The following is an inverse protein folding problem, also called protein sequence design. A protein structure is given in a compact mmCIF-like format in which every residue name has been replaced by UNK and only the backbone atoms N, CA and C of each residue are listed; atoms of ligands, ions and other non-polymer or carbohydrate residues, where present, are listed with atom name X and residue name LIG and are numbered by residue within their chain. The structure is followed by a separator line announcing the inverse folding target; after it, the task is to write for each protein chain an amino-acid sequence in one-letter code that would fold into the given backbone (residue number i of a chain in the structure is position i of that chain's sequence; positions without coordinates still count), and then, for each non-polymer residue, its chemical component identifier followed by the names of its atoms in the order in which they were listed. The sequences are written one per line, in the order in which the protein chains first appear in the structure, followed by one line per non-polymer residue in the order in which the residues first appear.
data_IF_903063978912
#
_entry.id   IF_903063978912
#
_cell.length_a   1.000
_cell.length_b   1.000
_cell.length_c   1.000
_cell.angle_alpha   90.00
_cell.angle_beta   90.00
_cell.angle_gamma   90.00
#
_symmetry.space_group_name_H-M   'P 1'
#
loop_
_entity.id
_entity.type
_entity.pdbx_description
1 polymer ?
#
# COMPACT_ATOMS: atom_id res chain seq x y z
N UNK A 1 0.79 6.25 -19.85
CA UNK A 1 -0.71 5.52 -19.85
C UNK A 1 -2.15 5.23 -19.73
N UNK A 2 -3.19 4.42 -20.49
CA UNK A 2 -4.18 4.80 -20.31
C UNK A 2 -4.90 4.71 -18.58
N UNK A 3 -4.15 4.33 -17.72
CA UNK A 3 -4.18 3.53 -16.17
C UNK A 3 -4.44 4.54 -15.28
N UNK A 4 -3.10 5.63 -15.51
CA UNK A 4 -2.62 6.60 -14.82
C UNK A 4 -4.49 7.92 -14.77
N UNK A 5 -4.75 8.54 -13.86
CA UNK A 5 -5.68 9.56 -13.94
C UNK A 5 -4.48 11.02 -14.26
N UNK A 6 -5.29 12.03 -14.28
CA UNK A 6 -4.86 13.26 -14.41
C UNK A 6 -4.03 13.31 -12.92
N UNK A 7 -4.94 13.65 -11.94
CA UNK A 7 -4.46 13.30 -10.77
C UNK A 7 -3.17 12.93 -10.21
N UNK A 8 -2.91 11.46 -10.78
CA UNK A 8 -1.83 10.49 -10.48
C UNK A 8 -0.67 10.96 -11.25
N UNK A 9 -1.00 11.36 -12.41
CA UNK A 9 0.50 11.86 -13.21
C UNK A 9 1.01 13.54 -12.67
N UNK A 10 0.08 14.26 -12.25
CA UNK A 10 0.67 15.59 -11.40
C UNK A 10 1.52 15.30 -9.92
N UNK A 11 0.92 14.19 -9.27
CA UNK A 11 1.25 13.85 -8.11
C UNK A 11 2.68 13.01 -8.15
N UNK A 12 2.50 12.34 -9.07
CA UNK A 12 4.02 11.63 -9.63
C UNK A 12 5.22 12.76 -10.13
N UNK A 13 4.97 13.63 -10.79
CA UNK A 13 5.54 14.33 -11.41
C UNK A 13 6.32 15.44 -10.09
N UNK A 14 5.41 15.66 -9.11
CA UNK A 14 5.71 16.72 -7.77
C UNK A 14 6.52 15.46 -6.80
N UNK A 15 6.35 14.25 -6.77
CA UNK A 15 7.07 13.17 -6.15
C UNK A 15 8.27 13.11 -6.46
N UNK A 16 8.49 13.03 -7.58
CA UNK A 16 9.77 12.79 -8.64
C UNK A 16 10.45 13.72 -8.77
N UNK A 17 10.17 15.30 -8.75
CA UNK A 17 11.13 15.90 -9.40
C UNK A 17 11.29 17.39 -8.48
N UNK A 18 9.83 17.61 -7.41
CA UNK A 18 9.21 18.58 -6.78
C UNK A 18 10.81 18.64 -5.17
N UNK A 19 10.67 20.03 -5.50
CA UNK A 19 12.25 20.79 -4.66
C UNK A 19 11.49 20.36 -3.06
N UNK A 20 12.58 20.26 -2.32
CA UNK A 20 12.27 19.65 -1.04
C UNK A 20 12.63 21.41 -0.26
N UNK A 21 11.30 21.62 0.20
CA UNK A 21 11.58 23.22 1.15
C UNK A 21 11.33 22.99 2.35
N UNK A 22 10.54 21.85 2.86
CA UNK A 22 10.45 21.58 4.53
C UNK A 22 10.80 20.19 4.87
N UNK A 23 10.85 19.58 5.79
CA UNK A 23 10.76 18.56 6.60
C UNK A 23 10.01 18.17 7.89
N UNK A 24 9.27 17.24 8.67
CA UNK A 24 8.59 16.93 9.87
C UNK A 24 9.23 15.52 10.09
N UNK A 25 9.70 15.12 11.24
CA UNK A 25 9.81 13.63 11.77
C UNK A 25 8.08 13.36 12.01
N UNK A 26 8.55 12.23 11.70
CA UNK A 26 6.66 11.53 12.18
C UNK A 26 7.09 10.85 13.33
N UNK A 27 5.99 11.34 14.83
CA UNK A 27 6.53 10.24 15.70
C UNK A 27 5.96 8.49 15.95
N UNK A 28 6.91 8.19 15.84
CA UNK A 28 6.79 6.66 15.96
C UNK A 28 7.94 5.99 15.00
N UNK A 29 7.97 7.10 13.85
CA UNK A 29 8.06 6.52 12.77
C UNK A 29 9.63 7.15 12.63
N UNK A 30 10.82 6.80 13.47
CA UNK A 30 12.11 7.41 12.99
C UNK A 30 12.76 7.04 11.64
N UNK A 31 12.40 5.98 10.71
CA UNK A 31 12.73 5.84 9.73
C UNK A 31 11.63 6.43 8.13
N UNK A 32 10.66 7.03 8.83
CA UNK A 32 10.00 8.03 7.54
C UNK A 32 10.38 9.50 8.12
N UNK A 33 10.32 10.21 6.90
CA UNK A 33 10.07 11.76 7.20
C UNK A 33 9.39 12.58 5.91
N UNK A 34 8.63 13.24 6.88
CA UNK A 34 7.51 13.80 5.64
C UNK A 34 8.32 15.12 5.43
N UNK A 35 7.60 15.35 4.23
CA UNK A 35 8.46 16.53 3.24
C UNK A 35 7.50 17.40 2.96
N UNK A 36 7.46 18.63 2.50
CA UNK A 36 6.91 19.24 1.86
C UNK A 36 7.58 19.55 0.15
N UNK A 37 7.18 19.80 -0.91
CA UNK A 37 7.41 19.80 -2.31
C UNK A 37 7.20 20.92 -2.93
N UNK A 38 7.56 21.56 -3.61
CA UNK A 38 6.93 22.88 -4.45
C UNK A 38 7.51 22.33 -5.64
N UNK A 39 6.43 22.43 -6.58
CA UNK A 39 6.50 22.13 -8.31
C UNK A 39 8.27 23.47 -8.60
N UNK A 40 9.08 22.83 -10.13
CA UNK A 40 9.92 23.95 -10.05
C UNK A 40 8.96 24.83 -10.76
N UNK A 41 9.02 26.64 -10.94
CA UNK A 41 8.87 27.28 -10.98
C UNK A 41 7.49 28.32 -10.54
N UNK A 42 7.41 27.42 -9.24
CA UNK A 42 6.43 28.07 -8.32
C UNK A 42 7.05 29.59 -7.58
N UNK A 43 6.66 30.59 -8.04
CA UNK A 43 7.75 31.73 -7.62
C UNK A 43 7.49 31.93 -6.07
N UNK A 44 8.48 32.17 -5.77
CA UNK A 44 8.44 32.64 -3.99
C UNK A 44 7.24 33.49 -3.63
N UNK A 45 6.40 33.16 -3.36
CA UNK A 45 5.19 34.16 -2.66
C UNK A 45 5.06 34.12 -0.80
N UNK A 46 5.42 35.14 -0.23
CA UNK A 46 5.46 35.13 1.27
C UNK A 46 6.15 33.38 2.05
N UNK A 47 6.73 33.44 2.30
CA UNK A 47 7.37 32.65 3.43
C UNK A 47 7.00 33.56 4.41
N UNK A 48 5.65 33.27 5.08
CA UNK A 48 4.41 33.08 6.42
C UNK A 48 5.73 32.37 7.39
N UNK A 49 6.24 32.26 8.63
CA UNK A 49 6.58 31.53 9.07
C UNK A 49 5.69 30.10 9.48
N UNK A 50 5.66 28.60 8.66
CA UNK A 50 4.85 27.70 8.65
C UNK A 50 4.74 27.34 10.15
N UNK A 51 3.04 27.55 10.89
CA UNK A 51 3.05 26.73 12.00
C UNK A 51 3.40 25.43 12.03
N UNK A 52 3.77 24.70 12.25
CA UNK A 52 4.12 23.44 12.16
C UNK A 52 2.77 22.28 12.03
N UNK A 53 1.87 22.70 12.63
CA UNK A 53 0.21 22.12 12.74
C UNK A 53 -0.31 22.52 10.89
N UNK A 54 0.20 23.42 10.00
CA UNK A 54 -0.52 23.55 8.88
C UNK A 54 -0.10 23.05 7.66
N UNK A 55 1.34 22.85 7.84
CA UNK A 55 2.45 22.39 6.56
C UNK A 55 1.33 20.74 6.41
N UNK A 56 1.42 20.73 4.57
CA UNK A 56 0.63 19.48 4.24
C UNK A 56 -0.70 20.02 3.79
N UNK A 57 -1.67 20.85 4.47
CA UNK A 57 -2.92 20.72 3.93
C UNK A 57 -3.20 21.23 2.37
N UNK A 58 -2.31 21.62 1.59
CA UNK A 58 -2.62 22.29 0.71
C UNK A 58 -1.73 20.68 -0.26
N UNK A 59 -1.96 19.52 0.02
CA UNK A 59 -1.59 18.47 -0.75
C UNK A 59 -0.13 18.34 -1.48
N UNK A 60 0.29 19.27 -0.75
CA UNK A 60 1.79 18.94 -1.60
C UNK A 60 2.82 17.80 -1.17
N UNK A 61 2.80 17.55 -0.13
CA UNK A 61 3.51 16.55 0.90
C UNK A 61 3.94 15.06 0.22
N UNK A 62 4.98 14.51 0.54
CA UNK A 62 5.24 13.22 0.43
C UNK A 62 6.06 12.47 1.72
N UNK A 63 6.13 11.59 1.98
CA UNK A 63 6.67 10.39 2.95
C UNK A 63 8.01 9.92 2.11
N UNK A 64 9.14 10.19 2.59
CA UNK A 64 9.84 9.56 2.06
C UNK A 64 10.26 8.03 2.98
N UNK A 65 10.35 7.16 2.57
CA UNK A 65 10.44 5.85 3.13
C UNK A 65 11.66 5.12 2.95
N UNK A 66 12.05 3.84 3.49
CA UNK A 66 13.35 3.30 3.87
C UNK A 66 13.40 2.79 1.67
N UNK A 67 14.88 2.47 1.84
CA UNK A 67 15.25 2.10 0.61
C UNK A 67 14.50 0.73 0.63
N UNK A 68 14.47 -0.56 1.89
CA UNK A 68 13.65 -1.64 1.38
C UNK A 68 12.45 -1.45 1.29
N UNK A 69 12.13 -0.36 1.42
CA UNK A 69 10.38 -0.24 1.01
C UNK A 69 9.50 0.05 -0.71
N UNK A 70 11.19 -0.20 -1.24
CA UNK A 70 11.19 0.70 -2.72
C UNK A 70 10.25 -0.33 -3.44
N UNK A 71 9.66 -1.75 -3.32
CA UNK A 71 8.39 -2.12 -3.49
C UNK A 71 6.68 -1.22 -3.40
N UNK A 72 7.09 -0.62 -2.71
CA UNK A 72 5.71 0.64 -2.82
C UNK A 72 5.63 0.91 -4.06
N UNK A 73 6.58 1.53 -4.70
CA UNK A 73 6.63 1.81 -5.90
C UNK A 73 5.79 1.05 -6.98
N UNK A 74 6.14 -0.22 -7.57
CA UNK A 74 5.37 -1.28 -7.91
C UNK A 74 4.25 -1.72 -7.21
N UNK A 75 3.70 -1.75 -6.54
CA UNK A 75 2.83 -1.34 -5.74
C UNK A 75 1.80 -0.44 -5.91
N UNK A 76 1.79 1.05 -6.27
CA UNK A 76 1.23 1.29 -6.72
C UNK A 76 0.75 1.37 -8.33
N UNK A 77 2.07 0.84 -8.84
CA UNK A 77 1.63 0.63 -10.45
C UNK A 77 1.14 -0.61 -10.53
N UNK A 78 0.94 -1.43 -9.54
CA UNK A 78 0.19 -2.70 -9.96
C UNK A 78 -1.27 -2.28 -9.91
N UNK A 79 -1.88 -1.39 -8.54
CA UNK A 79 -2.77 -0.97 -8.43
C UNK A 79 -3.66 -0.47 -9.30
N UNK A 80 -2.62 0.68 -9.82
CA UNK A 80 -3.21 1.57 -11.30
C UNK A 80 -3.68 0.39 -12.74
N UNK A 81 -2.74 -0.33 -12.96
CA UNK A 81 -2.98 -1.22 -13.93
C UNK A 81 -4.08 -2.33 -13.87
N UNK A 82 -4.51 -2.89 -12.52
CA UNK A 82 -5.22 -3.89 -12.10
C UNK A 82 -7.02 -3.04 -12.10
N UNK A 83 -6.90 -1.45 -12.07
CA UNK A 83 -7.71 -0.85 -12.16
C UNK A 83 -8.68 -0.35 -10.68
N UNK A 84 -8.10 -0.83 -9.32
CA UNK A 84 -8.11 -1.04 -8.27
C UNK A 84 -8.42 0.32 -7.72
N UNK A 85 -7.17 1.63 -8.06
CA UNK A 85 -7.25 2.84 -7.51
C UNK A 85 -7.61 3.28 -6.51
N UNK A 86 -6.70 2.47 -4.75
CA UNK A 86 -6.66 2.58 -3.67
C UNK A 86 -5.30 3.09 -3.39
N UNK A 87 -4.16 2.59 -3.79
CA UNK A 87 -2.97 3.07 -3.42
C UNK A 87 -2.54 4.35 -3.76
N UNK A 88 -1.75 4.95 -2.69
CA UNK A 88 -1.36 6.16 -3.00
C UNK A 88 0.06 6.14 -3.96
N UNK A 89 -0.27 7.54 -4.82
CA UNK A 89 1.41 7.59 -6.15
C UNK A 89 2.36 7.46 -5.13
N UNK A 90 3.32 6.89 -6.00
CA UNK A 90 4.59 6.66 -5.08
C UNK A 90 5.41 6.39 -6.49
N UNK A 91 6.47 7.47 -6.36
CA UNK A 91 7.96 7.45 -7.11
C UNK A 91 8.79 6.85 -6.40
N UNK A 92 9.54 6.53 -6.80
CA UNK A 92 11.47 6.29 -6.84
C UNK A 92 12.27 7.60 -7.05
N UNK A 93 12.80 7.76 -6.15
CA UNK A 93 14.01 9.18 -5.52
C UNK A 93 15.11 8.91 -5.35
N UNK A 94 16.36 9.61 -5.63
CA UNK A 94 17.53 10.09 -4.88
C UNK A 94 17.25 11.21 -4.68
N UNK A 95 17.72 11.34 -3.48
CA UNK A 95 17.49 12.84 -2.48
C UNK A 95 19.06 13.10 -2.43
N UNK A 96 19.02 14.92 -2.48
CA UNK A 96 20.37 15.00 -2.59
C UNK A 96 20.24 16.71 -1.91
N UNK A 97 18.74 16.81 -1.61
CA UNK A 97 18.76 18.31 -0.84
C UNK A 97 19.57 18.56 0.51
N UNK A 98 19.98 20.12 0.76
CA UNK A 98 20.60 19.74 2.41
C UNK A 98 19.84 20.05 3.21
N UNK A 99 18.47 19.97 2.98
CA UNK A 99 17.73 20.03 3.79
C UNK A 99 17.26 18.55 5.05
N UNK A 100 17.89 17.62 4.11
CA UNK A 100 17.40 16.21 4.61
C UNK A 100 18.75 16.06 5.13
N UNK A 101 18.39 14.85 6.28
CA UNK A 101 19.69 14.23 6.82
C UNK A 101 20.62 13.57 6.47
N UNK A 102 21.91 12.86 5.73
CA UNK A 102 22.45 12.20 5.67
C UNK A 102 22.35 10.95 5.16
N UNK A 103 21.57 10.09 6.17
CA UNK A 103 20.85 8.69 5.59
C UNK A 103 19.86 8.83 4.66
N UNK A 104 19.23 10.20 4.35
CA UNK A 104 18.33 10.40 2.97
C UNK A 104 19.07 10.94 1.86
N UNK A 105 20.34 11.05 1.70
CA UNK A 105 20.85 11.75 0.71
C UNK A 105 22.63 11.16 0.80
N UNK A 106 22.29 10.03 0.95
CA UNK A 106 23.42 8.54 0.87
C UNK A 106 23.78 8.35 -0.37
N UNK A 107 22.85 8.87 -1.70
CA UNK A 107 22.67 8.34 -3.02
C UNK A 107 22.13 7.17 -3.01
N UNK A 108 21.39 6.38 -1.79
CA UNK A 108 20.37 5.25 -1.75
C UNK A 108 18.94 5.64 -2.56
N UNK A 109 18.58 5.23 -3.16
CA UNK A 109 17.21 5.30 -3.84
C UNK A 109 16.07 4.75 -2.71
N UNK A 110 15.07 5.66 -2.53
CA UNK A 110 14.03 5.66 -2.11
C UNK A 110 13.00 5.46 -2.41
N UNK A 111 11.47 4.97 -2.02
CA UNK A 111 10.69 5.92 -2.28
C UNK A 111 9.89 6.79 -2.00
N UNK A 112 9.03 7.76 -2.47
CA UNK A 112 8.57 8.49 -1.44
C UNK A 112 7.14 9.06 -1.89
N UNK A 113 6.39 8.58 -1.16
CA UNK A 113 4.60 8.03 -1.38
C UNK A 113 3.80 9.55 -0.88
N UNK A 114 2.81 9.69 -1.57
CA UNK A 114 1.98 10.91 -1.49
C UNK A 114 1.71 10.87 -0.18
N UNK A 115 1.67 12.18 1.12
CA UNK A 115 0.83 12.14 1.91
C UNK A 115 -0.59 12.89 1.22
N UNK A 116 -1.61 11.98 1.71
CA UNK A 116 -3.02 12.20 1.74
C UNK A 116 -3.26 13.30 3.16
N UNK A 117 -3.50 14.18 3.21
CA UNK A 117 -4.35 15.20 4.52
C UNK A 117 -5.18 14.66 5.25
N UNK A 118 -6.31 14.12 4.47
CA UNK A 118 -7.60 13.79 4.45
C UNK A 118 -7.90 12.12 5.01
N UNK A 119 -6.36 11.40 4.95
CA UNK A 119 -6.57 9.89 5.72
C UNK A 119 -7.12 10.35 7.17
N UNK A 120 -8.39 9.17 7.18
CA UNK A 120 -8.45 9.62 9.07
C UNK A 120 -7.66 8.76 9.80
N UNK A 121 -7.08 9.43 10.35
CA UNK A 121 -6.38 7.91 11.95
C UNK A 121 -7.17 8.44 12.81
N UNK A 122 -7.74 7.07 13.89
CA UNK A 122 -7.75 7.10 14.93
C UNK A 122 -6.53 7.72 15.65
N UNK A 123 -7.38 8.24 16.79
CA UNK A 123 -5.92 8.38 18.17
C UNK A 123 -5.80 7.42 18.73
N UNK A 124 -4.51 6.64 18.42
CA UNK A 124 -4.13 5.40 19.03
C UNK A 124 -2.65 5.44 19.37
N UNK A 125 -2.40 5.02 20.77
CA UNK A 125 -1.38 5.09 21.16
C UNK A 125 -0.44 4.32 20.52
N UNK A 126 -0.58 3.15 19.89
CA UNK A 126 0.08 2.15 19.31
C UNK A 126 0.59 2.57 17.85
N UNK A 127 -0.37 3.49 17.10
CA UNK A 127 -0.02 4.03 15.83
C UNK A 127 0.14 2.78 14.89
N UNK A 128 -0.83 2.29 14.96
CA UNK A 128 -1.17 1.18 14.34
C UNK A 128 -2.16 2.12 12.71
N UNK A 129 -1.98 2.72 12.68
CA UNK A 129 -2.58 3.77 11.31
C UNK A 129 -3.36 3.04 11.12
N UNK A 130 -4.51 3.33 11.64
CA UNK A 130 -6.08 2.79 11.50
C UNK A 130 -7.18 3.60 11.47
N UNK A 131 -8.20 3.74 10.55
CA UNK A 131 -9.33 4.41 10.50
C UNK A 131 -10.34 3.60 11.60
N UNK A 132 -10.46 2.61 11.79
CA UNK A 132 -11.07 1.89 12.89
C UNK A 132 -10.25 0.82 13.81
N UNK A 133 -10.50 0.22 15.13
CA UNK A 133 -9.92 -0.91 15.50
C UNK A 133 -10.97 -2.16 15.00
N UNK A 134 -10.32 -2.88 14.47
CA UNK A 134 -10.76 -4.25 14.12
C UNK A 134 -10.02 -4.99 13.93
N UNK A 135 -10.82 -6.24 14.94
CA UNK A 135 -10.16 -7.61 14.95
C UNK A 135 -10.46 -8.57 13.91
N UNK A 136 -9.44 -9.61 14.01
CA UNK A 136 -9.67 -10.81 12.67
C UNK A 136 -11.22 -11.57 13.00
N UNK A 137 -11.48 -11.46 14.04
CA UNK A 137 -13.00 -12.06 13.99
C UNK A 137 -14.29 -11.41 13.81
N UNK A 138 -14.13 -10.24 13.77
CA UNK A 138 -14.81 -8.74 13.44
C UNK A 138 -14.67 -8.36 12.04
N UNK A 139 -13.69 -8.50 11.05
CA UNK A 139 -13.21 -8.83 10.26
C UNK A 139 -14.21 -9.78 9.31
N UNK A 140 -13.68 -10.88 9.62
CA UNK A 140 -14.69 -12.60 9.03
C UNK A 140 -16.06 -12.26 9.09
N UNK A 141 -16.85 -11.64 10.20
CA UNK A 141 -18.04 -11.49 10.08
C UNK A 141 -18.80 -10.44 9.87
N UNK A 142 -17.86 -9.42 9.31
CA UNK A 142 -18.72 -8.31 8.06
C UNK A 142 -18.28 -8.64 6.83
N UNK A 143 -17.68 -9.88 6.71
CA UNK A 143 -17.38 -10.37 5.08
C UNK A 143 -18.93 -11.28 4.83
N UNK A 144 -19.12 -11.95 5.53
CA UNK A 144 -20.81 -12.70 5.84
C UNK A 144 -21.87 -11.94 5.03
N UNK A 145 -22.32 -12.85 3.79
CA UNK A 145 -23.59 -11.94 2.99
C UNK A 145 -24.52 -11.85 3.77
N UNK A 146 -25.11 -12.48 4.60
CA UNK A 146 -26.50 -12.75 5.60
C UNK A 146 -26.41 -11.72 7.32
N UNK A 147 -25.00 -11.22 7.26
CA UNK A 147 -25.36 -10.35 8.37
C UNK A 147 -25.59 -8.73 8.38
N UNK A 148 -26.89 -8.30 8.83
CA UNK A 148 -26.78 -6.99 8.85
C UNK A 148 -25.77 -6.34 9.46
N UNK A 149 -25.44 -5.30 9.54
CA UNK A 149 -24.41 -4.17 9.93
C UNK A 149 -25.05 -3.76 11.71
N UNK A 150 -25.77 -5.09 11.89
CA UNK A 150 -26.21 -4.46 13.25
C UNK A 150 -24.75 -5.92 14.31
N UNK A 151 -23.71 -4.59 14.93
CA UNK A 151 -22.81 -5.46 15.73
C UNK A 151 -21.02 -4.39 15.20
N UNK A 152 -21.08 -3.80 14.20
CA UNK A 152 -19.89 -3.54 13.99
C UNK A 152 -20.24 -1.78 14.78
N UNK A 153 -19.50 -1.29 15.84
CA UNK A 153 -19.67 -0.15 16.23
C UNK A 153 -19.67 0.76 15.49
N UNK A 154 -20.08 1.90 15.74
CA UNK A 154 -20.46 3.64 15.15
C UNK A 154 -19.09 4.19 14.77
N UNK A 155 -18.14 3.15 14.21
CA UNK A 155 -16.55 3.75 13.50
C UNK A 155 -17.20 3.44 12.07
N UNK A 156 -16.43 4.17 11.02
CA UNK A 156 -15.94 4.20 9.55
C UNK A 156 -16.10 2.72 8.87
N UNK A 157 -15.76 1.99 9.53
CA UNK A 157 -15.24 0.91 9.08
C UNK A 157 -16.77 0.36 8.53
N UNK A 158 -17.83 0.20 9.12
CA UNK A 158 -19.11 -0.53 9.16
C UNK A 158 -19.60 0.08 7.89
N UNK A 159 -18.82 1.22 7.45
CA UNK A 159 -19.47 1.84 5.85
C UNK A 159 -18.84 1.12 4.88
N UNK A 160 -17.77 0.36 5.47
CA UNK A 160 -16.72 -0.56 3.92
C UNK A 160 -17.51 -1.45 3.30
N UNK A 161 -18.00 -1.13 2.10
CA UNK A 161 -18.70 -2.42 1.64
C UNK A 161 -17.90 -3.62 1.02
N UNK A 162 -18.16 -4.76 0.92
CA UNK A 162 -17.42 -6.06 0.77
C UNK A 162 -16.21 -5.65 -0.53
N UNK A 163 -16.92 -5.59 -1.12
CA UNK A 163 -16.02 -5.13 -2.31
C UNK A 163 -15.40 -4.38 -2.57
N UNK A 164 -14.58 -3.53 -1.57
CA UNK A 164 -13.73 -2.97 -1.40
C UNK A 164 -12.28 -4.02 -0.29
N UNK A 165 -13.15 -4.86 0.78
CA UNK A 165 -12.14 -5.67 1.38
C UNK A 165 -11.87 -6.86 0.17
N UNK A 166 -12.69 -7.59 -0.88
CA UNK A 166 -12.01 -8.26 -1.83
C UNK A 166 -10.78 -7.37 -2.71
N UNK A 167 -10.70 -6.06 -2.81
CA UNK A 167 -9.80 -5.21 -3.79
C UNK A 167 -8.72 -5.28 -3.29
N UNK A 168 -9.09 -5.43 -1.53
CA UNK A 168 -7.56 -5.17 -0.79
C UNK A 168 -7.04 -6.83 -0.40
N UNK A 169 -7.36 -7.77 -0.61
CA UNK A 169 -7.26 -9.48 -0.50
C UNK A 169 -6.80 -9.42 -1.84
N UNK A 170 -6.90 -9.00 -2.58
CA UNK A 170 -6.59 -9.69 -3.98
C UNK A 170 -5.19 -8.63 -4.02
N UNK A 171 -5.27 -7.43 -4.28
CA UNK A 171 -4.15 -6.77 -4.16
C UNK A 171 -2.59 -7.22 -2.67
N UNK A 172 -3.10 -7.41 -1.53
CA UNK A 172 -2.01 -8.08 -0.52
C UNK A 172 -1.54 -9.23 -1.06
N UNK A 173 -2.96 -10.52 -1.41
CA UNK A 173 -2.35 -12.23 -2.01
C UNK A 173 -1.20 -11.73 -3.01
N UNK A 174 -1.07 -10.35 -4.12
CA UNK A 174 -0.43 -10.72 -5.29
C UNK A 174 1.08 -10.19 -4.71
N UNK A 175 0.79 -8.83 -4.04
CA UNK A 175 2.37 -8.59 -3.20
C UNK A 175 2.29 -9.43 -2.09
N UNK A 176 1.57 -10.44 -1.37
CA UNK A 176 1.92 -11.20 -0.12
C UNK A 176 2.43 -10.00 0.91
N UNK A 177 1.51 -8.60 1.10
CA UNK A 177 1.21 -7.93 2.12
C UNK A 177 0.61 -8.36 3.53
N UNK A 178 1.23 -9.29 3.97
CA UNK A 178 0.37 -10.03 5.31
C UNK A 178 0.44 -9.16 6.42
N UNK A 179 1.03 -8.13 6.60
CA UNK A 179 0.80 -7.43 8.32
C UNK A 179 -0.52 -6.70 8.47
N UNK A 180 -0.89 -6.64 7.13
CA UNK A 180 -2.43 -5.99 6.87
C UNK A 180 -3.16 -6.36 7.64
N UNK A 181 -3.80 -7.82 7.16
CA UNK A 181 -4.83 -8.43 7.60
C UNK A 181 -4.43 -10.06 8.23
N UNK A 182 -3.19 -9.97 8.28
CA UNK A 182 -3.39 -11.63 9.26
C UNK A 182 -1.40 -10.89 9.50
N UNK A 183 -1.34 -9.91 10.22
CA UNK A 183 -0.05 -9.34 11.05
C UNK A 183 0.94 -10.74 12.16
N UNK A 184 0.18 -11.32 12.57
CA UNK A 184 0.63 -12.32 13.37
C UNK A 184 1.09 -13.76 12.27
N UNK A 185 0.95 -13.42 11.39
CA UNK A 185 1.85 -14.61 10.38
C UNK A 185 1.04 -16.09 10.42
N UNK A 186 -0.69 -16.05 10.61
CA UNK A 186 -1.08 -17.13 10.77
C UNK A 186 -1.08 -17.88 9.98
N UNK A 187 -1.38 -17.14 8.11
CA UNK A 187 -1.66 -18.17 7.34
C UNK A 187 -1.21 -18.82 7.03
N UNK A 188 0.04 -18.93 7.26
CA UNK A 188 1.60 -19.55 6.34
C UNK A 188 2.60 -20.10 7.43
N UNK A 189 3.64 -20.64 7.16
CA UNK A 189 4.44 -20.89 8.03
C UNK A 189 5.80 -20.29 7.98
N UNK A 190 5.85 -19.40 8.71
CA UNK A 190 7.17 -18.43 8.45
C UNK A 190 8.33 -18.29 8.86
N UNK A 191 9.25 -18.02 8.17
CA UNK A 191 10.40 -17.90 8.48
C UNK A 191 11.18 -16.98 9.66
N UNK A 192 11.41 -17.69 9.92
CA UNK A 192 12.33 -16.67 11.63
C UNK A 192 12.81 -15.51 11.50
N UNK A 193 13.30 -15.03 10.52
CA UNK A 193 13.65 -13.43 10.02
C UNK A 193 12.06 -12.65 10.08
N UNK A 194 10.97 -13.21 9.80
CA UNK A 194 9.61 -12.52 9.75
C UNK A 194 9.54 -11.64 10.72
N UNK A 195 8.98 -10.64 10.91
CA UNK A 195 8.59 -9.78 12.12
C UNK A 195 7.84 -10.41 12.77
N UNK A 196 6.58 -10.90 12.37
CA UNK A 196 5.70 -11.70 13.08
C UNK A 196 6.54 -12.81 14.12
N UNK A 197 8.03 -13.27 14.11
CA UNK A 197 8.42 -14.26 15.01
C UNK A 197 9.16 -13.67 15.35
N UNK A 198 10.07 -12.62 15.07
CA UNK A 198 10.97 -11.85 16.00
C UNK A 198 10.51 -10.94 16.94
N UNK A 199 9.25 -10.54 16.75
CA UNK A 199 8.72 -9.60 17.33
C UNK A 199 7.69 -10.47 18.49
N UNK A 200 7.74 -11.82 18.40
CA UNK A 200 6.80 -12.98 18.96
C UNK A 200 5.31 -12.87 19.14
N UNK A 201 4.81 -12.09 17.76
CA UNK A 201 3.34 -11.65 17.67
C UNK A 201 2.89 -12.96 17.42
N UNK A 202 3.45 -14.52 16.64
CA UNK A 202 3.39 -15.51 16.41
C UNK A 202 2.47 -16.32 16.99
N UNK A 203 2.60 -16.30 18.21
CA UNK A 203 2.17 -16.76 19.38
C UNK A 203 1.04 -16.75 19.83
N UNK A 204 0.37 -15.33 19.24
CA UNK A 204 -1.16 -15.10 19.58
C UNK A 204 -1.88 -16.12 18.70
N UNK A 205 -1.30 -16.81 17.37
CA UNK A 205 -2.08 -17.57 16.22
C UNK A 205 -3.38 -17.99 17.06
N UNK A 206 -2.57 -19.06 18.48
CA UNK A 206 -3.63 -20.24 19.16
C UNK A 206 -5.18 -19.07 19.67
N UNK A 207 -4.66 -18.24 19.73
CA UNK A 207 -6.22 -17.77 19.95
C UNK A 207 -6.57 -16.26 19.00
N UNK A 208 -7.82 -16.64 18.40
CA UNK A 208 -8.18 -15.94 17.18
C UNK A 208 -8.72 -14.47 17.52
N UNK A 209 -9.31 -14.62 19.03
CA UNK A 209 -9.63 -12.92 19.51
C UNK A 209 -9.06 -12.12 19.81
N UNK A 210 -7.72 -12.65 20.19
CA UNK A 210 -6.48 -11.65 20.07
C UNK A 210 -6.04 -11.07 18.78
N UNK A 211 -5.99 -11.23 17.39
CA UNK A 211 -6.11 -11.29 16.06
C UNK A 211 -6.35 -9.58 15.59
N UNK A 212 -5.60 -8.60 15.37
CA UNK A 212 -5.67 -7.57 15.56
C UNK A 212 -5.51 -7.29 13.61
N UNK A 213 -5.96 -6.27 12.86
CA UNK A 213 -6.05 -5.89 11.65
C UNK A 213 -5.04 -4.37 12.37
N UNK A 214 -4.37 -4.33 11.21
CA UNK A 214 -3.51 -2.87 10.77
C UNK A 214 -3.61 -2.07 9.57
N UNK A 215 -3.34 -0.75 9.42
CA UNK A 215 -2.86 -0.25 8.19
C UNK A 215 -4.72 -0.05 7.32
N UNK A 216 -6.01 -0.34 8.15
CA UNK A 216 -7.26 -0.32 7.43
C UNK A 216 -7.77 1.00 7.38
N UNK A 217 -7.21 1.76 6.33
CA UNK A 217 -7.18 3.28 6.15
C UNK A 217 -8.66 3.92 5.45
N UNK A 218 -9.22 4.54 5.56
CA UNK A 218 -9.78 5.25 4.43
C UNK A 218 -9.84 6.66 4.63
N UNK A 219 -9.93 7.64 3.80
CA UNK A 219 -10.73 8.98 3.77
C UNK A 219 -11.78 9.37 4.29
N UNK A 220 -11.60 11.09 5.02
CA UNK A 220 -12.63 11.63 5.58
C UNK A 220 -13.75 12.00 4.64
N UNK A 221 -13.36 12.15 3.42
CA UNK A 221 -14.23 12.78 2.32
C UNK A 221 -14.56 11.58 1.69
N UNK A 222 -14.21 10.26 1.54
CA UNK A 222 -14.76 9.10 1.22
C UNK A 222 -14.68 7.96 1.97
N UNK A 223 -14.99 7.63 3.27
CA UNK A 223 -15.02 6.85 4.15
C UNK A 223 -15.27 5.38 4.20
N UNK A 224 -16.60 5.35 2.64
CA UNK A 224 -16.50 3.72 2.42
C UNK A 224 -15.73 3.06 1.70
N UNK A 225 -14.10 4.04 1.28
CA UNK A 225 -13.37 3.36 -0.05
C UNK A 225 -12.16 3.22 1.26
N UNK A 226 -11.36 2.08 1.28
CA UNK A 226 -10.01 2.01 1.90
C UNK A 226 -8.85 2.67 0.88
N UNK A 227 -7.89 2.77 1.43
CA UNK A 227 -6.62 3.66 0.96
C UNK A 227 -5.81 2.05 1.61
N UNK A 228 -5.16 1.83 0.18
CA UNK A 228 -3.81 0.79 0.23
C UNK A 228 -2.64 1.89 1.13
N UNK A 229 -2.40 1.43 2.19
CA UNK A 229 -0.66 2.25 2.21
C UNK A 229 -0.49 1.08 3.29
N UNK A 230 1.42 0.95 3.10
CA UNK A 230 2.71 0.21 4.00
C UNK A 230 2.20 -1.01 3.08
N UNK A 231 2.47 -1.20 1.06
CA UNK A 231 1.99 -2.23 0.43
C UNK A 231 3.45 -2.86 -0.27
N UNK A 232 4.84 -2.25 0.48
CA UNK A 232 6.21 -3.09 -0.16
C UNK A 232 6.10 -4.31 -0.35
N UNK A 233 4.97 -5.29 0.70
CA UNK A 233 5.01 -6.73 0.34
C UNK A 233 6.30 -7.26 0.57
N UNK A 234 5.94 -8.72 0.13
CA UNK A 234 7.75 -9.60 0.08
C UNK A 234 7.04 -10.25 -1.46
N UNK A 235 8.14 -9.33 -2.48
CA UNK A 235 8.61 -9.87 -3.88
C UNK A 235 9.38 -11.20 -3.81
N UNK A 236 10.33 -11.89 -2.98
CA UNK A 236 10.54 -13.04 -2.51
C UNK A 236 10.23 -13.81 -1.75
N UNK A 237 8.66 -14.03 -1.37
CA UNK A 237 7.99 -14.65 -1.14
C UNK A 237 7.48 -16.08 -1.53
N UNK A 238 8.38 -17.10 -1.06
CA UNK A 238 8.09 -18.10 -1.63
C UNK A 238 6.59 -18.75 -1.88
N UNK A 239 6.53 -19.31 -3.29
CA UNK A 239 5.34 -19.78 -3.73
C UNK A 239 4.21 -20.89 -3.07
N UNK A 240 5.42 -21.99 -2.36
CA UNK A 240 4.75 -22.95 -1.43
C UNK A 240 4.54 -22.29 0.14
N UNK A 241 4.56 -20.92 0.44
CA UNK A 241 4.51 -20.51 1.80
C UNK A 241 3.89 -19.16 1.80
N UNK A 242 2.43 -19.25 0.59
CA UNK A 242 1.77 -17.97 -0.19
C UNK A 242 0.51 -18.28 1.32
N UNK A 243 0.82 -17.15 1.85
CA UNK A 243 -0.74 -16.88 2.59
C UNK A 243 -1.67 -16.06 2.42
N UNK A 244 -2.70 -17.74 2.12
CA UNK A 244 -4.44 -17.75 1.33
C UNK A 244 -5.29 -16.98 2.44
N UNK A 245 -4.28 -17.15 3.85
CA UNK A 245 -5.34 -16.48 4.85
C UNK A 245 -6.14 -15.05 4.62
N UNK A 246 -5.33 -14.55 3.59
CA UNK A 246 -5.60 -12.87 3.32
C UNK A 246 -6.70 -12.81 2.54
N UNK A 247 -7.24 -14.52 2.01
CA UNK A 247 -8.15 -14.64 0.93
C UNK A 247 -9.83 -15.00 1.77
N UNK A 248 -9.37 -15.74 3.08
CA UNK A 248 -10.33 -16.01 3.93
C UNK A 248 -11.81 -15.46 4.22
N UNK A 249 -13.17 -15.50 3.61
CA UNK A 249 -14.13 -15.42 3.68
C UNK A 249 -14.46 -13.93 2.16
N UNK A 250 -13.70 -14.24 1.32
CA UNK A 250 -13.82 -13.37 0.14
C UNK A 250 -14.49 -14.25 -0.49
N UNK A 251 -15.66 -13.67 -0.94
CA UNK A 251 -16.70 -14.53 -1.57
C UNK A 251 -16.81 -14.19 -3.58
N UNK A 252 -16.33 -12.94 -3.88
CA UNK A 252 -16.24 -11.74 -4.68
C UNK A 252 -14.77 -11.32 -5.25
N UNK A 253 -14.69 -11.10 -6.70
CA UNK A 253 -13.74 -10.36 -7.32
C UNK A 253 -14.04 -9.43 -7.91
N UNK A 254 -13.22 -8.00 -7.97
CA UNK A 254 -13.28 -7.52 -9.09
C UNK A 254 -12.90 -7.30 -10.45
N UNK A 255 -14.18 -7.32 -11.20
CA UNK A 255 -14.11 -8.09 -12.79
C UNK A 255 -13.40 -7.44 -13.53
N UNK A 256 -13.09 -6.14 -13.46
CA UNK A 256 -11.83 -5.65 -14.37
C UNK A 256 -10.42 -6.02 -14.13
N UNK A 257 -9.83 -6.35 -12.92
CA UNK A 257 -8.85 -6.63 -11.89
C UNK A 257 -8.69 -8.21 -12.74
N UNK A 258 -9.64 -9.04 -12.51
CA UNK A 258 -9.72 -10.49 -12.88
C UNK A 258 -9.29 -10.47 -14.39
N UNK A 259 -10.12 -9.82 -15.30
CA UNK A 259 -10.00 -9.93 -16.13
C UNK A 259 -8.66 -9.72 -16.84
N UNK A 260 -7.70 -8.72 -15.90
CA UNK A 260 -6.69 -8.48 -16.58
C UNK A 260 -5.68 -9.51 -16.40
N UNK A 261 -6.10 -10.03 -15.01
CA UNK A 261 -5.25 -11.01 -14.63
C UNK A 261 -5.30 -12.30 -15.90
N UNK A 262 -6.54 -12.70 -16.40
CA UNK A 262 -6.50 -13.91 -17.35
C UNK A 262 -6.16 -13.30 -18.47
N UNK A 263 -5.58 -11.86 -19.17
CA UNK A 263 -5.69 -11.44 -20.16
C UNK A 263 -4.48 -12.25 -20.57
N UNK A 264 -3.33 -12.66 -19.56
CA UNK A 264 -1.70 -12.63 -19.68
C UNK A 264 -0.86 -12.09 -20.04
N UNK A 265 -1.41 -10.11 -19.99
CA UNK A 265 -0.80 -9.30 -20.37
C UNK A 265 0.05 -8.54 -18.93
N UNK A 266 -0.03 -9.17 -17.72
CA UNK A 266 0.08 -8.40 -16.64
C UNK A 266 1.39 -8.31 -16.92
N UNK A 267 2.88 -8.79 -16.59
CA UNK A 267 3.89 -8.58 -16.63
C UNK A 267 4.19 -7.72 -17.90
N UNK A 268 3.08 -7.32 -19.24
CA UNK A 268 3.80 -6.14 -20.22
C UNK A 268 2.79 -5.09 -19.42
N UNK A 269 1.62 -4.64 -19.01
CA UNK A 269 1.45 -3.43 -18.62
C UNK A 269 1.72 -2.80 -17.59
N UNK A 270 2.57 -3.75 -16.76
CA UNK A 270 3.49 -3.39 -15.07
C UNK A 270 4.92 -2.82 -16.31
N UNK A 271 5.35 -3.49 -16.89
CA UNK A 271 6.72 -2.85 -17.47
C UNK A 271 6.06 -2.02 -18.20
N UNK A 272 5.28 -1.53 -19.07
CA UNK A 272 4.84 0.01 -19.72
C UNK A 272 4.77 1.02 -18.73
N UNK A 273 3.60 0.56 -17.44
CA UNK A 273 3.82 1.22 -16.46
C UNK A 273 5.14 2.04 -15.60
N UNK A 274 6.05 1.04 -15.21
CA UNK A 274 7.26 1.13 -14.82
C UNK A 274 8.47 2.22 -15.28
N UNK A 275 7.74 2.13 -16.66
CA UNK A 275 8.83 2.60 -17.48
C UNK A 275 8.37 4.49 -17.50
N UNK A 276 7.53 4.46 -16.48
CA UNK A 276 7.19 6.02 -15.97
C UNK A 276 7.98 6.76 -15.20
N UNK A 277 8.28 5.56 -14.66
CA UNK A 277 9.61 5.88 -13.01
C UNK A 277 11.01 5.56 -13.60
N UNK A 278 11.50 6.95 -14.20
CA UNK A 278 13.09 6.27 -15.01
C UNK A 278 13.91 6.28 -14.18
N UNK A 279 14.16 6.69 -12.43
CA UNK A 279 14.68 6.51 -11.40
C UNK A 279 15.04 4.92 -10.78
N UNK A 280 13.41 4.41 -10.62
CA UNK A 280 13.62 3.07 -10.83
C UNK A 280 13.89 2.17 -12.21
N UNK A 281 13.09 2.44 -13.26
CA UNK A 281 13.33 1.87 -14.18
C UNK A 281 15.08 1.73 -14.03
N UNK A 282 15.89 2.89 -14.42
CA UNK A 282 17.41 2.65 -15.00
C UNK A 282 17.54 1.72 -13.78
N UNK A 283 17.70 2.18 -12.38
CA UNK A 283 18.26 1.51 -11.40
C UNK A 283 17.82 -0.05 -11.53
N UNK A 284 17.10 -0.52 -11.59
CA UNK A 284 16.34 -1.74 -12.16
C UNK A 284 17.34 -2.94 -13.52
N UNK A 285 18.15 -1.83 -14.26
CA UNK A 285 18.39 -2.27 -15.40
C UNK A 285 16.99 -2.47 -16.34
N UNK A 286 16.26 -1.90 -16.16
CA UNK A 286 14.99 -1.74 -17.15
C UNK A 286 14.47 -3.23 -17.06
N UNK A 287 13.73 -3.38 -17.89
CA UNK A 287 13.21 -4.49 -18.75
C UNK A 287 13.48 -5.87 -18.29
N UNK A 288 14.69 -6.24 -18.43
CA UNK A 288 15.53 -7.03 -18.03
C UNK A 288 15.50 -7.25 -16.69
N UNK A 289 15.97 -6.50 -15.82
CA UNK A 289 15.89 -6.44 -14.37
C UNK A 289 14.32 -6.69 -13.57
N UNK A 290 13.66 -6.38 -14.23
CA UNK A 290 12.16 -6.44 -13.68
C UNK A 290 11.61 -7.40 -13.78
N UNK A 291 11.54 -8.15 -14.76
CA UNK A 291 11.12 -8.86 -15.38
C UNK A 291 11.30 -10.59 -14.81
N UNK A 292 12.26 -10.72 -13.52
CA UNK A 292 11.60 -11.75 -12.44
C UNK A 292 11.08 -11.61 -12.02
N UNK A 293 11.07 -10.51 -11.03
CA UNK A 293 9.92 -9.99 -9.80
C UNK A 293 8.68 -9.68 -10.53
N UNK A 294 8.71 -9.63 -11.99
CA UNK A 294 7.04 -9.28 -12.62
C UNK A 294 6.75 -10.62 -12.98
N UNK A 295 7.49 -11.86 -13.05
CA UNK A 295 7.20 -13.46 -13.38
C UNK A 295 6.81 -13.57 -12.00
N UNK A 296 7.12 -13.38 -10.58
CA UNK A 296 6.61 -13.73 -9.46
C UNK A 296 5.09 -13.23 -9.18
N UNK A 297 4.93 -12.19 -9.22
CA UNK A 297 3.62 -11.67 -9.35
C UNK A 297 2.49 -12.21 -10.55
N UNK A 298 3.59 -12.50 -11.53
CA UNK A 298 2.07 -13.26 -12.47
C UNK A 298 1.88 -14.41 -12.50
N UNK A 299 2.61 -15.43 -11.86
CA UNK A 299 2.78 -17.03 -11.02
C UNK A 299 1.54 -16.56 -9.55
N UNK A 300 2.45 -15.74 -8.90
CA UNK A 300 0.85 -15.52 -7.53
C UNK A 300 -0.60 -15.24 -8.75
N UNK A 301 -0.91 -14.65 -9.64
CA UNK A 301 -1.76 -14.10 -10.29
C UNK A 301 -2.71 -15.38 -10.81
N UNK A 302 -1.99 -16.17 -11.49
CA UNK A 302 -2.11 -17.92 -12.05
C UNK A 302 -2.54 -18.78 -10.74
N UNK A 303 -1.95 -18.70 -9.82
CA UNK A 303 -2.40 -18.97 -8.23
C UNK A 303 -3.68 -18.88 -7.74
N UNK A 304 -3.70 -17.76 -7.87
CA UNK A 304 -5.58 -16.64 -7.46
C UNK A 304 -6.33 -16.90 -8.16
N UNK A 305 -6.05 -17.11 -9.58
CA UNK A 305 -7.06 -17.10 -10.25
C UNK A 305 -7.84 -18.86 -10.06
N UNK A 306 -6.41 -19.82 -10.06
CA UNK A 306 -7.10 -21.33 -10.08
C UNK A 306 -7.75 -21.06 -8.57
N UNK A 307 -7.63 -20.41 -7.62
CA UNK A 307 -8.27 -20.19 -6.51
C UNK A 307 -9.48 -19.95 -6.47
N UNK A 308 -10.08 -18.91 -7.64
CA UNK A 308 -10.96 -18.62 -7.81
C UNK A 308 -11.96 -19.60 -8.47
N UNK A 309 -11.27 -20.22 -9.21
CA UNK A 309 -12.35 -21.57 -9.87
C UNK A 309 -12.33 -22.82 -9.46
N UNK A 310 -11.00 -22.97 -8.32
CA UNK A 310 -11.79 -24.24 -7.22
C UNK A 310 -12.63 -23.93 -6.67
N UNK A 311 -12.73 -22.67 -5.77
CA UNK A 311 -13.49 -22.30 -4.74
C UNK A 311 -15.18 -21.81 -5.53
N UNK A 312 -15.27 -22.05 -6.49
CA UNK A 312 -16.60 -21.08 -7.24
C UNK A 312 -16.98 -19.81 -7.17
N UNK A 313 -16.08 -18.70 -6.74
CA UNK A 313 -15.96 -17.50 -6.13
C UNK A 313 -16.06 -16.43 -7.27
N UNK A 314 -17.41 -15.57 -7.02
CA UNK A 314 -18.08 -14.51 -7.75
C UNK A 314 -16.74 -13.87 -8.58
N UNK A 315 -16.97 -13.42 -9.48
CA UNK A 315 -16.00 -12.14 -10.36
C UNK A 315 -17.15 -10.50 -10.77
#
# INVERSE_FOLDING_TARGET
PPWFSGDDLQKMQLLASGQVVSKTRIPAHGQVLRVELRAMGDVEGDTSPASLEGDCCDGRCGLIKRPEDLYEVLAFHLDRVLGLNRSLPAMARRFTSQLLPYRYTDGSLRPIIWWAPDLWHLEDANNDQNSCALRWLQYQEMLHPHRSTLGAGNGPCSSIPRGEWSRLALFDFLLQVHDRLDRYCCGFQPDPSEPCVEERLHEKCRNPAELVLVHILVRKSSPSRLVFIDNAGRPLHPEEKLNFRLLQGIDSYPAAAVATLRSGRLQSLLLESLRVDQELWESQGGAKGLRPLLQTIDRRAHILLRYIQEHNLTV
#
